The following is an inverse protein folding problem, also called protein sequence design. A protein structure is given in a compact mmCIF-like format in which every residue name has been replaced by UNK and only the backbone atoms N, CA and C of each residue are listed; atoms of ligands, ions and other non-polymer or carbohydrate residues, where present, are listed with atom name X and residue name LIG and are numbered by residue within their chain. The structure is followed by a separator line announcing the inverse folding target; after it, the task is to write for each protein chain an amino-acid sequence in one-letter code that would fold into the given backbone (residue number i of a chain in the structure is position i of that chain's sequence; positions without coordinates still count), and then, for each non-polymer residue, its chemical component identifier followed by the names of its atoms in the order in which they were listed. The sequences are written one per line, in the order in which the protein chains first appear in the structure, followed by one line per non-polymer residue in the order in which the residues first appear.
data_IF_867308376042
#
_entry.id   IF_867308376042
#
_cell.length_a   1.000
_cell.length_b   1.000
_cell.length_c   1.000
_cell.angle_alpha   90.00
_cell.angle_beta   90.00
_cell.angle_gamma   90.00
#
_symmetry.space_group_name_H-M   'P 1'
#
loop_
_entity.id
_entity.type
_entity.pdbx_description
1 polymer ?
#
# COMPACT_ATOMS: atom_id res chain seq x y z
N UNK A 1 -0.79 7.83 11.94
CA UNK A 1 -0.83 9.03 10.36
C UNK A 1 -1.41 8.13 9.42
N UNK A 2 -2.25 9.06 8.29
CA UNK A 2 -2.42 8.64 6.95
C UNK A 2 -2.03 9.18 5.34
N UNK A 3 -2.78 8.45 4.21
CA UNK A 3 -2.08 8.82 3.44
C UNK A 3 -3.70 9.01 3.12
N UNK A 4 -4.34 9.91 2.30
CA UNK A 4 -5.50 10.13 1.42
C UNK A 4 -5.29 10.06 0.33
N UNK A 5 -6.28 10.54 -1.11
CA UNK A 5 -6.63 10.10 -1.84
C UNK A 5 -8.26 10.23 -2.47
N UNK A 6 -8.50 11.67 -2.94
CA UNK A 6 -9.82 11.93 -3.76
C UNK A 6 -9.41 10.89 -4.76
N UNK A 7 -10.18 9.72 -5.05
CA UNK A 7 -10.31 8.67 -6.03
C UNK A 7 -11.61 8.64 -6.64
N UNK A 8 -11.73 8.06 -7.89
CA UNK A 8 -13.02 8.21 -8.82
C UNK A 8 -13.02 6.30 -8.89
N UNK A 9 -14.14 5.53 -8.59
CA UNK A 9 -14.33 4.08 -8.76
C UNK A 9 -14.93 4.33 -10.27
N UNK A 10 -14.56 4.12 -11.37
CA UNK A 10 -14.83 3.99 -12.68
C UNK A 10 -16.58 3.01 -12.68
N UNK A 11 -16.10 1.78 -12.60
CA UNK A 11 -17.16 0.55 -12.64
C UNK A 11 -17.30 -0.06 -11.08
N UNK A 12 -18.36 -0.72 -10.41
CA UNK A 12 -18.64 -1.36 -9.18
C UNK A 12 -18.70 -2.52 -9.70
N UNK A 13 -17.70 -3.40 -8.40
CA UNK A 13 -17.29 -4.32 -8.85
C UNK A 13 -16.54 -5.02 -7.73
N UNK A 14 -15.91 -6.03 -7.60
CA UNK A 14 -14.94 -6.59 -6.71
C UNK A 14 -13.84 -6.19 -7.39
N UNK A 15 -12.66 -5.86 -6.28
CA UNK A 15 -11.15 -5.79 -6.72
C UNK A 15 -10.70 -6.30 -5.54
N UNK A 16 -8.94 -7.48 -6.40
CA UNK A 16 -8.34 -7.66 -5.56
C UNK A 16 -7.54 -6.39 -5.34
N UNK A 17 -7.00 -6.37 -4.23
CA UNK A 17 -6.27 -5.04 -3.93
C UNK A 17 -4.80 -5.63 -3.74
N UNK A 18 -3.32 -5.05 -4.44
CA UNK A 18 -2.34 -5.28 -3.92
C UNK A 18 -1.23 -4.20 -3.24
N UNK A 19 -0.59 -4.10 -2.32
CA UNK A 19 0.24 -3.35 -1.94
C UNK A 19 1.44 -3.87 -2.11
N UNK A 20 2.46 -2.64 -2.43
CA UNK A 20 3.75 -2.68 -2.41
C UNK A 20 4.42 -1.82 -1.27
N UNK A 21 5.18 -2.46 -0.88
CA UNK A 21 5.76 -2.08 0.76
C UNK A 21 7.34 -2.19 1.13
N UNK A 22 7.80 -1.65 1.80
CA UNK A 22 8.82 -1.96 2.54
C UNK A 22 8.70 -2.08 4.41
N UNK A 23 9.44 -3.15 5.13
CA UNK A 23 8.85 -3.16 6.26
C UNK A 23 10.37 -3.59 7.27
N UNK A 24 10.54 -2.93 8.27
CA UNK A 24 11.96 -3.02 8.75
C UNK A 24 11.76 -4.47 9.60
N UNK A 25 12.78 -4.84 10.14
CA UNK A 25 12.07 -6.34 11.20
C UNK A 25 11.36 -5.77 12.01
N UNK A 26 12.37 -4.68 12.82
CA UNK A 26 11.29 -4.93 14.12
C UNK A 26 9.51 -4.44 13.91
N UNK A 27 9.62 -3.67 12.89
CA UNK A 27 8.22 -3.49 12.62
C UNK A 27 6.96 -4.26 11.83
N UNK A 28 7.43 -5.53 11.53
CA UNK A 28 7.00 -6.95 11.39
C UNK A 28 5.61 -7.09 12.67
N UNK A 29 4.17 -7.15 11.82
CA UNK A 29 2.98 -7.19 12.94
C UNK A 29 2.10 -5.87 13.31
N UNK A 30 2.73 -4.84 12.03
CA UNK A 30 1.99 -3.74 11.93
C UNK A 30 0.71 -3.97 11.18
N UNK A 31 -0.19 -3.29 11.37
CA UNK A 31 -1.39 -3.70 10.49
C UNK A 31 -1.39 -2.52 9.42
N UNK A 32 -1.81 -2.97 8.42
CA UNK A 32 -2.14 -1.80 7.52
C UNK A 32 -3.89 -1.64 6.98
N UNK A 33 -4.31 -0.52 7.22
CA UNK A 33 -5.65 -0.57 6.66
C UNK A 33 -5.79 0.09 5.56
N UNK A 34 -7.17 -0.12 4.42
CA UNK A 34 -7.49 0.33 3.63
C UNK A 34 -9.25 0.66 4.00
N UNK A 35 -9.46 2.20 2.88
CA UNK A 35 -10.60 2.32 3.28
C UNK A 35 -10.87 3.08 2.19
N UNK A 36 -12.41 3.06 1.38
CA UNK A 36 -12.68 3.67 0.77
C UNK A 36 -13.85 3.68 0.64
N UNK A 37 -14.64 5.26 1.39
CA UNK A 37 -16.38 4.88 1.53
C UNK A 37 -16.79 4.33 2.77
N UNK A 38 -17.29 3.19 2.42
CA UNK A 38 -18.08 2.33 3.20
C UNK A 38 -17.45 1.17 3.43
N UNK A 39 -15.91 0.42 2.00
CA UNK A 39 -15.88 -0.63 1.93
C UNK A 39 -14.39 -0.32 2.77
N UNK A 40 -13.88 -1.38 3.41
CA UNK A 40 -12.79 -1.56 4.25
C UNK A 40 -11.98 -2.95 4.56
N UNK A 41 -11.07 -3.02 4.00
CA UNK A 41 -9.34 -4.10 3.80
C UNK A 41 -8.53 -3.71 4.98
N UNK A 42 -8.07 -4.61 6.24
CA UNK A 42 -6.77 -4.93 6.51
C UNK A 42 -6.41 -6.05 6.37
N UNK A 43 -4.43 -5.76 7.15
CA UNK A 43 -4.05 -6.97 7.20
C UNK A 43 -2.91 -6.61 7.68
N UNK A 44 -2.51 -7.24 8.54
CA UNK A 44 -0.99 -7.31 9.00
C UNK A 44 0.03 -7.98 8.67
N UNK A 45 1.41 -7.18 8.05
CA UNK A 45 2.18 -7.51 8.00
C UNK A 45 3.15 -8.43 8.22
N UNK A 46 3.45 -9.51 8.09
CA UNK A 46 3.89 -10.74 9.05
C UNK A 46 5.65 -11.20 8.07
N UNK A 47 6.24 -10.32 7.44
CA UNK A 47 7.03 -10.93 6.88
C UNK A 47 8.01 -9.42 6.56
N UNK A 48 9.18 -9.15 7.18
CA UNK A 48 10.10 -8.25 7.00
C UNK A 48 11.03 -7.81 5.39
N UNK A 49 11.33 -6.76 5.15
CA UNK A 49 11.06 -6.67 3.77
C UNK A 49 11.70 -5.36 3.61
N UNK A 50 13.51 -5.50 3.97
CA UNK A 50 13.99 -3.96 4.06
C UNK A 50 15.37 -3.74 3.08
N UNK A 51 15.49 -3.57 2.17
CA UNK A 51 16.48 -3.71 0.98
C UNK A 51 17.21 -2.32 1.11
N UNK A 52 18.16 -2.08 1.13
CA UNK A 52 19.05 -1.10 0.77
C UNK A 52 18.60 0.27 -0.17
N UNK A 53 18.83 0.99 0.04
CA UNK A 53 18.59 2.28 -0.52
C UNK A 53 19.67 2.04 -2.40
N UNK A 54 19.48 1.86 -3.21
CA UNK A 54 19.91 2.22 -4.56
C UNK A 54 19.97 3.33 -5.53
N UNK A 55 21.29 3.55 -6.48
CA UNK A 55 20.76 4.74 -7.02
C UNK A 55 22.09 6.03 -6.41
N UNK A 56 22.52 6.05 -5.86
CA UNK A 56 23.24 7.30 -5.49
C UNK A 56 24.92 7.30 -6.26
N UNK A 57 24.90 5.80 -6.19
CA UNK A 57 26.21 5.87 -7.06
C UNK A 57 26.80 6.34 -8.54
N UNK A 58 25.11 6.39 -9.24
CA UNK A 58 25.28 6.79 -10.67
C UNK A 58 24.87 8.03 -10.59
N UNK A 59 24.85 8.73 -9.32
CA UNK A 59 24.27 10.13 -9.35
C UNK A 59 25.65 10.69 -9.78
N UNK A 60 25.44 12.01 -11.11
CA UNK A 60 26.31 12.87 -11.39
C UNK A 60 26.52 14.34 -10.57
N UNK A 61 25.59 14.22 -9.66
CA UNK A 61 24.98 15.52 -8.46
C UNK A 61 24.05 15.33 -7.46
N UNK A 62 23.96 15.41 -6.51
CA UNK A 62 23.03 15.18 -5.26
C UNK A 62 21.93 15.38 -5.98
N UNK A 63 21.01 14.41 -5.89
CA UNK A 63 19.74 14.02 -6.07
C UNK A 63 18.57 15.38 -4.75
N UNK A 64 17.57 15.60 -5.28
CA UNK A 64 16.50 16.09 -4.18
C UNK A 64 15.41 15.36 -4.53
N UNK A 65 15.57 14.31 -5.15
CA UNK A 65 14.58 12.97 -4.62
C UNK A 65 14.67 11.93 -4.07
N UNK A 66 14.16 10.84 -3.61
CA UNK A 66 14.29 9.71 -2.95
C UNK A 66 14.90 9.13 -3.84
N UNK A 67 16.05 8.26 -3.60
CA UNK A 67 16.98 6.64 -3.90
C UNK A 67 15.65 5.84 -4.21
N UNK A 68 16.17 4.86 -4.58
CA UNK A 68 14.82 3.69 -5.13
C UNK A 68 14.92 2.20 -3.70
N UNK A 69 14.63 1.86 -3.44
CA UNK A 69 14.19 0.56 -3.09
C UNK A 69 13.23 -0.39 -4.07
N UNK A 70 13.84 -1.67 -4.22
CA UNK A 70 13.06 -2.77 -4.35
C UNK A 70 12.05 -3.04 -3.44
N UNK A 71 10.62 -2.68 -3.51
CA UNK A 71 9.71 -2.58 -3.18
C UNK A 71 8.79 -4.19 -3.43
N UNK A 72 8.19 -4.90 -1.99
CA UNK A 72 7.50 -6.47 -2.33
C UNK A 72 5.89 -5.65 -2.38
N UNK A 73 5.65 -6.73 -3.16
CA UNK A 73 4.20 -6.42 -3.43
C UNK A 73 3.44 -7.98 -2.63
N UNK A 74 2.38 -7.45 -1.94
CA UNK A 74 1.68 -8.39 -1.40
C UNK A 74 0.52 -8.25 -1.58
N UNK A 75 -0.51 -9.14 -1.52
CA UNK A 75 -2.06 -9.13 -1.59
C UNK A 75 -2.87 -8.70 -0.46
N UNK A 76 -3.56 -7.26 -0.19
CA UNK A 76 -3.82 -6.56 1.28
C UNK A 76 -5.44 -7.41 1.25
N UNK A 77 -5.96 -7.69 -0.07
CA UNK A 77 -7.29 -8.20 0.26
C UNK A 77 -8.36 -8.15 -0.69
N UNK A 78 -9.19 -8.47 -0.77
CA UNK A 78 -10.33 -8.32 -2.13
C UNK A 78 -11.50 -7.26 -1.28
N UNK A 79 -12.09 -6.07 -2.46
CA UNK A 79 -13.17 -5.07 -1.63
C UNK A 79 -14.13 -5.06 -2.37
N UNK A 80 -15.08 -4.71 -2.13
CA UNK A 80 -16.30 -4.16 -2.58
C UNK A 80 -16.49 -2.75 -3.09
N UNK A 81 -16.58 -2.46 -4.44
CA UNK A 81 -16.52 -1.21 -4.30
C UNK A 81 -17.57 -0.50 -5.36
N UNK A 82 -18.16 0.59 -4.89
CA UNK A 82 -19.20 1.31 -5.54
C UNK A 82 -18.52 2.26 -6.48
N UNK A 83 -19.27 2.47 -7.93
CA UNK A 83 -18.89 3.58 -8.32
C UNK A 83 -19.19 4.82 -7.94
N UNK A 84 -18.12 5.72 -8.41
CA UNK A 84 -18.66 6.57 -7.71
C UNK A 84 -17.13 7.10 -7.17
N UNK A 85 -17.48 8.91 -6.69
CA UNK A 85 -15.94 9.48 -5.85
C UNK A 85 -16.08 9.16 -4.30
N UNK A 86 -14.63 9.37 -4.04
CA UNK A 86 -14.69 9.40 -2.60
C UNK A 86 -13.21 9.72 -2.06
N UNK A 87 -12.66 9.68 -0.92
CA UNK A 87 -11.65 9.59 -0.61
C UNK A 87 -10.84 8.07 -0.58
N UNK A 88 -10.03 7.66 -0.95
CA UNK A 88 -8.98 6.70 -0.66
C UNK A 88 -8.15 6.97 0.79
N UNK A 89 -7.95 6.19 2.12
CA UNK A 89 -7.38 6.34 3.33
C UNK A 89 -6.73 4.90 3.10
N UNK A 90 -5.31 5.41 3.64
CA UNK A 90 -4.31 4.08 4.06
C UNK A 90 -3.75 4.95 5.39
N UNK A 91 -4.11 3.78 6.55
CA UNK A 91 -3.57 3.88 7.76
C UNK A 91 -2.93 2.84 8.18
N UNK A 92 -1.92 3.02 9.41
CA UNK A 92 -1.37 1.74 9.97
C UNK A 92 -1.35 1.75 11.40
N UNK A 93 -3.04 1.37 11.77
CA UNK A 93 -3.54 1.17 12.72
C UNK A 93 -2.76 0.65 14.06
N UNK A 94 -2.48 0.05 14.01
CA UNK A 94 -1.32 -0.99 14.86
C UNK A 94 0.28 -0.86 14.29
N UNK A 95 0.81 -0.60 15.23
CA UNK A 95 2.52 -0.52 15.01
C UNK A 95 3.20 -0.99 15.88
N UNK A 96 3.99 -2.24 16.31
CA UNK A 96 4.69 -2.52 17.02
C UNK A 96 6.07 -1.86 17.42
N UNK A 97 6.78 -1.37 16.49
CA UNK A 97 7.93 -0.47 16.28
C UNK A 97 7.26 0.67 16.33
N UNK A 98 8.27 1.90 16.32
CA UNK A 98 8.34 2.77 16.09
C UNK A 98 7.49 3.34 14.99
N UNK A 99 7.41 2.95 13.82
CA UNK A 99 7.32 2.92 12.10
C UNK A 99 6.38 2.03 11.83
N UNK A 100 5.87 2.43 10.47
CA UNK A 100 4.99 1.93 9.99
C UNK A 100 5.68 0.79 9.04
N UNK A 101 5.02 0.90 7.51
CA UNK A 101 5.64 0.43 6.25
C UNK A 101 5.98 1.57 5.79
N UNK A 102 7.31 1.21 4.72
CA UNK A 102 7.47 2.39 3.61
C UNK A 102 6.81 1.93 2.27
N UNK A 103 5.62 2.92 2.33
CA UNK A 103 4.45 3.07 1.25
C UNK A 103 5.24 3.16 -0.23
N UNK A 104 4.46 2.27 -1.54
CA UNK A 104 5.16 2.86 -2.80
C UNK A 104 3.92 2.86 -3.32
N UNK A 105 2.76 2.09 -3.80
CA UNK A 105 1.87 1.74 -4.43
C UNK A 105 0.77 0.87 -4.22
N UNK A 106 -0.44 1.17 -5.11
CA UNK A 106 -1.44 -0.10 -4.39
C UNK A 106 -2.30 -0.13 -6.03
N UNK A 107 -2.45 -1.59 -6.26
CA UNK A 107 -2.78 -1.81 -7.68
C UNK A 107 -4.30 -2.63 -7.52
N UNK A 108 -5.50 -1.94 -8.10
CA UNK A 108 -6.61 -2.34 -7.59
C UNK A 108 -6.86 -3.19 -9.17
N UNK A 109 -7.28 -4.89 -9.20
CA UNK A 109 -7.50 -5.67 -10.10
C UNK A 109 -8.93 -6.18 -9.71
N UNK A 110 -9.39 -5.48 -10.76
CA UNK A 110 -11.55 -6.08 -11.00
C UNK A 110 -11.15 -7.88 -11.17
N UNK A 111 -12.01 -8.20 -10.24
CA UNK A 111 -12.53 -10.04 -10.41
C UNK A 111 -13.74 -9.94 -10.92
N UNK A 112 -13.17 -10.68 -12.66
CA UNK A 112 -14.28 -11.06 -13.52
C UNK A 112 -15.14 -12.62 -12.82
N UNK A 113 -16.07 -12.05 -12.84
CA UNK A 113 -16.76 -13.75 -12.50
C UNK A 113 -17.09 -14.18 -13.82
N UNK A 114 -16.70 -15.00 -13.86
CA UNK A 114 -16.95 -16.14 -15.09
C UNK A 114 -17.91 -16.96 -14.19
N UNK A 115 -19.58 -17.15 -15.21
CA UNK A 115 -20.36 -17.74 -14.88
C UNK A 115 -20.11 -19.31 -15.33
#
# INVERSE_FOLDING_TARGET
DKITWPAQVQHSGRYRVFLHYTCKEENVGCRVQLQFNQSTISRKITEAHDPPEVGAKEDRVVRAESYVKFFKQIELGEMDLKAGAGELTLTVPEMPGDEGIEFRLLMFQRILQTE
#
